data_IF_219450154137
#
_entry.id   IF_219450154137
#
_cell.length_a   1.000
_cell.length_b   1.000
_cell.length_c   1.000
_cell.angle_alpha   90.00
_cell.angle_beta   90.00
_cell.angle_gamma   90.00
#
_symmetry.space_group_name_H-M   'P 1'
#
loop_
_entity.id
_entity.type
_entity.pdbx_description
1 polymer ?
#
# COMPACT_ATOMS: atom_id res chain seq x y z
N UNK A 1 5.81 -35.28 9.20
CA UNK A 1 6.25 -34.39 8.52
C UNK A 1 6.22 -32.90 7.28
N UNK A 2 5.60 -33.77 6.31
CA UNK A 2 5.09 -33.08 5.16
C UNK A 2 3.89 -32.17 5.85
N UNK A 3 3.02 -32.43 6.64
CA UNK A 3 1.66 -31.55 6.65
C UNK A 3 2.38 -30.59 7.79
N UNK A 4 3.32 -30.45 8.78
CA UNK A 4 4.10 -29.94 9.59
C UNK A 4 4.64 -28.31 8.80
N UNK A 5 5.46 -28.67 7.83
CA UNK A 5 6.05 -28.29 6.88
C UNK A 5 4.87 -27.10 6.02
N UNK A 6 3.93 -27.73 5.41
CA UNK A 6 2.81 -26.57 4.83
C UNK A 6 2.03 -26.25 5.94
N UNK A 7 1.89 -26.30 7.29
CA UNK A 7 1.30 -25.53 7.80
C UNK A 7 2.54 -24.09 8.54
N UNK A 8 3.51 -24.42 8.47
CA UNK A 8 4.32 -23.72 8.85
C UNK A 8 4.54 -22.78 7.81
N UNK A 9 4.60 -23.17 6.22
CA UNK A 9 4.05 -22.10 5.04
C UNK A 9 3.63 -21.07 5.14
N UNK A 10 2.65 -22.13 5.11
CA UNK A 10 0.84 -21.35 5.38
C UNK A 10 0.93 -20.21 5.99
N UNK A 11 1.65 -20.40 7.69
CA UNK A 11 1.85 -19.47 8.92
C UNK A 11 2.49 -18.22 8.03
N UNK A 12 4.04 -18.56 7.32
CA UNK A 12 4.81 -17.66 7.21
C UNK A 12 4.55 -16.87 6.16
N UNK A 13 3.42 -17.64 5.06
CA UNK A 13 2.60 -16.56 4.04
C UNK A 13 1.81 -15.29 4.68
N UNK A 14 1.17 -15.57 5.53
CA UNK A 14 0.35 -14.99 6.14
C UNK A 14 0.89 -13.79 7.27
N UNK A 15 2.11 -14.05 7.90
CA UNK A 15 2.52 -13.20 8.40
C UNK A 15 3.04 -12.03 7.80
N UNK A 16 3.56 -12.49 6.36
CA UNK A 16 4.31 -11.89 5.07
C UNK A 16 2.81 -10.84 4.46
N UNK A 17 2.22 -11.67 4.37
CA UNK A 17 0.80 -10.80 3.78
C UNK A 17 0.97 -9.51 5.28
N UNK A 18 0.16 -9.76 6.23
CA UNK A 18 -0.11 -9.11 7.26
C UNK A 18 1.21 -8.22 7.37
N UNK A 19 2.27 -8.25 7.16
CA UNK A 19 3.21 -7.24 7.38
C UNK A 19 3.01 -6.64 5.99
N UNK A 20 3.07 -6.49 5.09
CA UNK A 20 2.78 -6.11 3.45
C UNK A 20 1.40 -5.17 3.82
N UNK A 21 0.24 -5.63 4.32
CA UNK A 21 -1.21 -4.81 4.64
C UNK A 21 -0.50 -3.71 5.55
N UNK A 22 0.44 -3.81 6.62
CA UNK A 22 0.38 -3.02 7.46
C UNK A 22 1.80 -2.21 6.98
N UNK A 23 2.01 -2.11 6.13
CA UNK A 23 3.60 -1.44 5.45
C UNK A 23 2.59 -0.92 4.16
N UNK A 24 1.29 -1.51 3.86
CA UNK A 24 0.66 -0.77 2.80
C UNK A 24 -0.19 0.73 3.71
N UNK A 25 -0.63 0.19 4.76
CA UNK A 25 -2.04 1.04 5.54
C UNK A 25 -0.79 2.16 6.22
N UNK A 26 0.37 1.93 6.23
CA UNK A 26 1.37 3.08 7.07
C UNK A 26 2.00 4.24 5.67
N UNK A 27 2.01 3.66 4.48
CA UNK A 27 2.15 4.59 3.25
C UNK A 27 1.66 5.27 2.98
N UNK A 28 -0.33 4.48 2.67
CA UNK A 28 -1.42 5.28 2.71
C UNK A 28 -1.51 6.39 3.37
N UNK A 29 -1.19 6.00 5.01
CA UNK A 29 -1.41 7.30 5.87
C UNK A 29 -0.36 8.46 5.78
N UNK A 30 1.00 8.11 5.38
CA UNK A 30 1.80 9.32 4.74
C UNK A 30 1.45 9.41 3.68
N UNK A 31 1.02 8.76 2.39
CA UNK A 31 0.57 9.97 1.38
C UNK A 31 -0.79 10.66 1.75
N UNK A 32 -1.43 10.39 2.75
CA UNK A 32 -2.62 11.11 2.63
C UNK A 32 -2.07 12.53 3.56
N UNK A 33 -1.10 12.04 4.65
CA UNK A 33 -0.88 13.45 5.40
C UNK A 33 0.05 14.25 4.64
N UNK A 34 0.88 13.94 3.52
CA UNK A 34 1.77 14.65 2.83
C UNK A 34 0.91 15.95 2.03
N UNK A 35 -0.64 15.71 1.35
CA UNK A 35 -0.91 17.17 0.65
C UNK A 35 -1.47 17.73 1.38
N UNK A 36 -2.02 17.44 3.38
CA UNK A 36 -2.49 17.99 4.14
C UNK A 36 -1.59 19.12 4.87
N UNK A 37 -0.07 18.46 5.10
CA UNK A 37 0.83 19.39 5.36
C UNK A 37 1.03 20.74 4.32
N UNK A 38 1.07 20.06 2.97
CA UNK A 38 1.18 21.19 2.07
C UNK A 38 0.46 21.97 2.08
N UNK A 39 -1.25 21.77 2.25
CA UNK A 39 -2.04 22.92 2.40
C UNK A 39 -1.82 23.72 3.40
N UNK A 40 -1.41 23.07 4.71
CA UNK A 40 -1.62 23.69 5.75
C UNK A 40 0.12 24.81 5.55
N UNK A 41 0.79 24.50 5.12
CA UNK A 41 1.80 25.55 4.98
C UNK A 41 1.70 26.25 3.92
N UNK A 42 0.48 26.16 2.84
CA UNK A 42 0.26 27.19 1.63
C UNK A 42 -0.62 28.08 2.59
N UNK A 43 -1.43 27.83 3.61
CA UNK A 43 -2.40 28.56 4.50
C UNK A 43 -1.23 29.54 5.44
N UNK A 44 -0.60 28.46 5.60
CA UNK A 44 0.17 29.42 6.42
C UNK A 44 1.17 30.61 6.15
N UNK A 45 1.46 30.53 4.94
CA UNK A 45 2.03 31.56 3.66
C UNK A 45 1.08 32.38 3.47
N UNK A 46 -0.16 32.16 3.15
CA UNK A 46 -1.03 33.07 2.90
C UNK A 46 -1.44 34.14 4.06
N UNK A 47 -1.46 33.45 5.50
CA UNK A 47 -1.65 34.22 6.38
C UNK A 47 -0.28 35.09 6.99
N UNK A 48 0.50 34.45 7.01
CA UNK A 48 1.99 35.47 7.10
C UNK A 48 1.77 36.65 6.11
N UNK A 49 1.71 36.43 4.90
CA UNK A 49 1.06 37.39 3.30
C UNK A 49 0.03 38.34 3.69
N UNK A 50 -0.85 37.99 4.18
CA UNK A 50 -1.87 39.01 4.56
C UNK A 50 -1.51 39.72 5.59
N UNK A 51 -0.61 39.11 6.98
CA UNK A 51 -0.29 39.72 8.45
C UNK A 51 0.68 40.77 7.51
N UNK A 52 1.61 40.56 6.70
CA UNK A 52 2.65 41.37 6.46
C UNK A 52 2.06 42.80 6.07
N UNK A 53 1.24 42.14 4.94
CA UNK A 53 -0.01 43.33 4.45
C UNK A 53 -0.50 44.23 4.96
N UNK A 54 -1.23 43.68 6.03
CA UNK A 54 -1.93 43.96 7.05
C UNK A 54 -1.10 45.59 8.29
N UNK A 55 0.14 45.19 8.65
CA UNK A 55 1.33 45.30 9.03
C UNK A 55 1.98 46.80 8.06
N UNK A 56 1.79 46.37 7.04
CA UNK A 56 2.04 47.75 6.72
C UNK A 56 1.29 48.92 6.22
N UNK A 57 -0.10 48.53 6.13
CA UNK A 57 -1.07 48.99 5.95
C UNK A 57 -1.39 49.67 7.17
N UNK A 58 -0.99 49.21 8.12
CA UNK A 58 -1.35 49.57 9.83
C UNK A 58 -0.21 51.17 10.04
N UNK A 59 0.99 50.17 9.64
CA UNK A 59 2.22 51.20 9.78
C UNK A 59 2.25 52.85 8.78
N UNK A 60 1.24 52.54 7.90
CA UNK A 60 0.77 53.46 7.03
C UNK A 60 -0.29 54.47 7.50
N UNK A 61 -1.03 53.93 8.08
CA UNK A 61 -2.25 54.81 9.20
C UNK A 61 -1.31 55.15 10.02
N UNK A 62 -0.66 54.19 10.93
CA UNK A 62 -0.62 55.28 12.46
C UNK A 62 0.72 55.81 12.12
N UNK A 63 1.51 56.34 10.82
CA UNK A 63 2.47 57.13 10.67
C UNK A 63 1.78 58.35 10.77
N UNK A 64 2.65 59.23 11.71
CA UNK A 64 1.78 60.71 11.41
C UNK A 64 1.59 61.21 9.92
N UNK A 65 0.92 62.16 9.45
CA UNK A 65 0.69 62.47 8.23
C UNK A 65 1.91 63.25 8.09
N UNK A 66 2.91 62.47 6.93
CA UNK A 66 4.15 62.67 6.90
C UNK A 66 3.97 64.49 5.99
N UNK A 67 4.74 65.62 6.66
CA UNK A 67 4.55 67.06 5.73
C UNK A 67 4.73 66.41 4.13
N UNK A 68 4.11 67.05 3.32
CA UNK A 68 4.36 66.88 1.39
C UNK A 68 5.47 67.38 1.53
N UNK A 69 6.47 66.05 0.68
CA UNK A 69 6.42 64.74 0.51
C UNK A 69 6.30 63.50 1.24
N UNK A 70 5.92 62.25 1.31
CA UNK A 70 6.25 61.36 1.97
C UNK A 70 7.56 61.10 2.20
N UNK A 71 8.39 60.50 3.47
CA UNK A 71 9.03 60.39 3.80
C UNK A 71 9.96 59.35 2.83
N UNK A 72 10.71 59.25 2.24
CA UNK A 72 11.37 57.98 1.22
C UNK A 72 11.73 56.97 2.16
N UNK A 73 11.84 56.98 3.03
CA UNK A 73 12.33 55.39 3.92
C UNK A 73 10.94 54.17 3.63
N UNK A 74 9.33 55.35 3.37
CA UNK A 74 8.22 54.23 3.41
C UNK A 74 7.92 54.22 2.08
N UNK A 75 8.05 54.87 0.93
CA UNK A 75 8.54 54.57 -0.26
C UNK A 75 9.39 53.37 -0.51
N UNK A 76 10.75 53.18 -0.13
CA UNK A 76 11.45 52.55 -0.31
C UNK A 76 10.99 51.02 0.21
N UNK A 77 10.20 51.33 1.15
CA UNK A 77 10.22 49.83 2.05
C UNK A 77 8.56 49.52 0.92
N UNK A 78 7.71 49.94 0.63
CA UNK A 78 6.66 49.89 -0.53
C UNK A 78 6.98 49.42 -1.71
N UNK A 79 7.87 49.83 -2.57
CA UNK A 79 8.86 49.45 -3.55
C UNK A 79 9.45 48.43 -3.55
N UNK A 80 10.21 47.96 -2.39
CA UNK A 80 10.79 46.60 -1.95
C UNK A 80 9.50 45.54 -1.53
N UNK A 81 8.58 45.73 -1.09
CA UNK A 81 7.56 44.96 -0.97
C UNK A 81 6.90 44.74 -2.06
N UNK A 82 6.47 45.63 -3.05
CA UNK A 82 5.89 45.49 -4.33
C UNK A 82 6.46 44.13 -5.17
N UNK A 83 7.54 44.40 -5.35
CA UNK A 83 8.25 43.33 -6.56
C UNK A 83 8.18 41.70 -5.53
N UNK A 84 8.32 41.97 -4.20
CA UNK A 84 7.90 40.34 -3.26
C UNK A 84 6.76 39.96 -3.62
N UNK A 85 5.53 41.21 -3.62
CA UNK A 85 4.36 40.39 -3.61
C UNK A 85 4.39 40.03 -5.05
N UNK A 86 4.65 40.36 -5.91
CA UNK A 86 4.51 40.32 -7.60
C UNK A 86 5.14 38.97 -7.74
N UNK A 87 6.42 38.82 -7.54
CA UNK A 87 6.98 37.49 -7.25
C UNK A 87 6.16 36.31 -6.13
N UNK A 88 5.68 36.61 -5.30
CA UNK A 88 5.44 35.48 -4.66
C UNK A 88 3.56 35.11 -4.86
N UNK A 89 3.15 35.98 -5.64
CA UNK A 89 1.62 35.91 -5.99
C UNK A 89 1.66 34.30 -7.41
N UNK A 90 2.20 34.71 -8.09
CA UNK A 90 2.83 33.43 -8.92
C UNK A 90 3.30 32.08 -8.62
N UNK A 91 4.40 32.22 -7.71
CA UNK A 91 4.88 31.07 -6.76
C UNK A 91 3.61 30.40 -5.83
N UNK A 92 2.88 31.11 -5.37
CA UNK A 92 1.09 30.35 -4.96
C UNK A 92 0.06 30.30 -5.81
N UNK A 93 0.19 30.44 -6.69
CA UNK A 93 -0.45 30.11 -7.75
C UNK A 93 0.20 28.64 -8.36
N UNK A 94 1.30 28.76 -8.82
CA UNK A 94 1.51 27.50 -9.35
C UNK A 94 1.37 26.44 -8.22
N UNK A 95 2.13 26.61 -6.66
CA UNK A 95 1.75 25.89 -6.10
C UNK A 95 0.16 25.31 -5.71
N UNK A 96 -0.63 26.13 -5.82
CA UNK A 96 -1.93 26.01 -5.71
C UNK A 96 -2.99 25.26 -6.97
N UNK A 97 -2.13 24.96 -8.26
CA UNK A 97 -1.88 24.65 -9.74
C UNK A 97 -1.31 23.04 -8.95
N UNK A 98 0.06 23.40 -8.42
CA UNK A 98 0.89 21.76 -7.87
C UNK A 98 -0.58 20.75 -7.57
N UNK A 99 -1.08 21.02 -6.86
CA UNK A 99 -1.62 20.38 -5.38
C UNK A 99 -2.69 19.24 -6.12
N UNK A 100 -3.52 20.10 -7.10
CA UNK A 100 -4.25 18.82 -7.33
C UNK A 100 -3.66 17.99 -8.21
N UNK A 101 -2.65 18.57 -8.72
CA UNK A 101 -1.90 17.38 -9.76
C UNK A 101 -1.18 16.08 -9.03
N UNK A 102 -0.88 16.92 -7.87
CA UNK A 102 0.39 16.16 -6.99
C UNK A 102 -0.82 15.19 -6.31
N UNK A 103 -2.04 15.38 -5.91
CA UNK A 103 -3.15 14.64 -5.37
C UNK A 103 -3.65 13.23 -6.53
N UNK A 104 -3.30 13.64 -7.82
CA UNK A 104 -4.26 12.85 -8.79
C UNK A 104 -2.99 11.98 -9.40
N UNK A 105 -2.21 12.20 -8.99
CA UNK A 105 -0.72 11.66 -9.37
C UNK A 105 -0.85 10.29 -7.69
N UNK A 106 -0.86 11.17 -6.74
CA UNK A 106 -0.94 10.63 -5.43
C UNK A 106 -1.95 9.36 -5.61
N UNK A 107 -3.42 9.58 -6.01
CA UNK A 107 -4.45 8.61 -6.31
C UNK A 107 -4.49 7.76 -7.23
N UNK A 108 -3.23 7.81 -7.90
CA UNK A 108 -3.04 7.09 -9.78
C UNK A 108 -2.13 6.20 -8.62
N UNK A 109 -1.02 6.21 -7.84
CA UNK A 109 -0.12 5.59 -6.74
C UNK A 109 -0.92 5.03 -6.57
N UNK A 110 -2.00 5.16 -5.44
CA UNK A 110 -2.63 4.55 -4.52
C UNK A 110 -3.52 3.51 -5.31
N UNK A 111 -3.89 3.51 -6.89
CA UNK A 111 -4.93 2.64 -7.58
C UNK A 111 -3.80 1.35 -7.65
N UNK A 112 -2.70 1.92 -8.37
CA UNK A 112 -1.73 0.70 -9.28
C UNK A 112 -1.29 0.11 -8.15
N UNK A 113 -0.83 0.61 -6.97
CA UNK A 113 -0.56 -0.07 -5.44
C UNK A 113 -1.91 -1.25 -4.75
N UNK A 114 -2.88 -0.82 -5.02
CA UNK A 114 -4.05 -1.73 -5.18
C UNK A 114 -4.30 -2.80 -5.58
N UNK A 115 -3.83 -2.55 -7.38
CA UNK A 115 -4.20 -3.59 -8.27
C UNK A 115 -3.02 -4.42 -7.88
N UNK A 116 -1.37 -3.74 -7.78
CA UNK A 116 -0.71 -5.11 -7.03
C UNK A 116 -0.94 -5.69 -6.48
N UNK A 117 -1.54 -5.24 -4.77
CA UNK A 117 -1.81 -6.32 -4.08
C UNK A 117 -2.82 -7.30 -4.14
N UNK A 118 -4.00 -6.63 -5.17
CA UNK A 118 -4.83 -7.78 -5.94
C UNK A 118 -4.26 -8.64 -6.55
N UNK A 119 -3.42 -8.76 -7.62
CA UNK A 119 -2.89 -9.54 -8.32
C UNK A 119 -2.04 -10.48 -7.30
N UNK A 120 -1.20 -9.99 -6.43
CA UNK A 120 -0.45 -10.46 -5.38
C UNK A 120 -1.25 -11.35 -4.51
N UNK A 121 -2.24 -10.81 -4.45
CA UNK A 121 -3.65 -12.25 -3.33
C UNK A 121 -4.15 -13.22 -4.08
N UNK A 122 -4.28 -12.92 -5.65
CA UNK A 122 -4.45 -13.86 -6.77
C UNK A 122 -3.60 -15.14 -6.95
N UNK A 123 -2.29 -14.24 -6.74
CA UNK A 123 -1.10 -15.56 -6.94
C UNK A 123 -1.46 -15.96 -5.92
N UNK A 124 -1.46 -15.83 -4.32
CA UNK A 124 -1.53 -16.03 -3.31
C UNK A 124 -2.47 -17.63 -3.59
N UNK A 125 -3.28 -17.19 -3.60
CA UNK A 125 -5.10 -18.08 -3.70
C UNK A 125 -4.45 -19.28 -4.40
N UNK A 126 -4.02 -18.74 -5.74
CA UNK A 126 -3.45 -19.56 -6.89
C UNK A 126 -2.65 -20.54 -6.95
N UNK A 127 -1.73 -19.98 -5.83
CA UNK A 127 -0.25 -21.32 -5.41
C UNK A 127 -1.46 -21.74 -4.18
N UNK A 128 -1.92 -21.63 -3.40
CA UNK A 128 -2.71 -22.55 -2.50
C UNK A 128 -3.52 -23.60 -2.82
N UNK A 129 -4.28 -22.90 -3.93
CA UNK A 129 -5.12 -23.98 -4.64
C UNK A 129 -4.18 -24.88 -5.36
N UNK A 130 -2.96 -24.85 -6.07
CA UNK A 130 -1.81 -26.04 -6.73
C UNK A 130 -1.30 -26.61 -5.70
N UNK A 131 -1.21 -26.51 -4.55
CA UNK A 131 -0.82 -26.56 -3.23
C UNK A 131 -1.89 -28.22 -2.95
N UNK A 132 -3.09 -27.47 -2.62
CA UNK A 132 -4.58 -27.89 -2.50
C UNK A 132 -4.65 -29.53 -3.16
N UNK A 133 -4.70 -29.46 -4.50
CA UNK A 133 -4.67 -29.82 -5.39
C UNK A 133 -3.39 -30.94 -5.72
N UNK A 134 -2.17 -30.80 -5.43
CA UNK A 134 -1.42 -31.82 -5.03
C UNK A 134 -1.54 -32.95 -4.02
N UNK A 135 -1.54 -32.06 -3.12
CA UNK A 135 -1.99 -32.69 -1.55
C UNK A 135 -3.26 -34.06 -2.11
N UNK A 136 -3.76 -32.88 -2.55
CA UNK A 136 -5.38 -34.36 -3.17
C UNK A 136 -4.42 -35.45 -4.26
N UNK A 137 -4.03 -35.21 -5.13
CA UNK A 137 -3.38 -35.82 -5.93
C UNK A 137 -2.32 -37.14 -4.88
N UNK A 138 -2.03 -36.45 -4.39
CA UNK A 138 -0.75 -37.19 -3.45
C UNK A 138 -1.74 -38.84 -2.43
N UNK A 139 -2.74 -38.14 -1.75
CA UNK A 139 -4.06 -38.85 -0.71
C UNK A 139 -4.41 -39.75 -2.69
N UNK A 140 -4.75 -39.38 -3.60
CA UNK A 140 -6.01 -40.58 -4.06
C UNK A 140 -4.32 -41.61 -5.01
N UNK A 141 -3.43 -41.19 -4.75
CA UNK A 141 -1.93 -42.10 -4.97
C UNK A 141 -2.14 -43.13 -3.73
N UNK A 142 -1.59 -42.63 -2.70
CA UNK A 142 -1.68 -43.57 -1.64
C UNK A 142 -2.97 -44.61 -1.68
N UNK A 143 -4.14 -43.97 -1.93
CA UNK A 143 -5.42 -44.61 -1.85
C UNK A 143 -5.27 -46.01 -2.48
N UNK A 144 -5.26 -45.37 -3.91
CA UNK A 144 -4.69 -46.47 -5.49
C UNK A 144 -3.78 -47.84 -4.91
N UNK A 145 -2.47 -47.31 -3.98
CA UNK A 145 -1.40 -48.08 -3.41
C UNK A 145 -2.48 -48.82 -2.52
N UNK A 146 -2.54 -48.36 -1.49
CA UNK A 146 -3.41 -49.45 -0.23
C UNK A 146 -4.28 -50.34 -1.75
N UNK A 147 -5.35 -49.94 -2.40
CA UNK A 147 -6.36 -51.16 -3.28
C UNK A 147 -5.43 -51.73 -3.25
N UNK A 148 -4.32 -51.75 -3.98
CA UNK A 148 -3.70 -52.49 -4.87
C UNK A 148 -2.86 -53.88 -4.04
N UNK A 149 -2.77 -53.14 -3.24
CA UNK A 149 -1.72 -53.88 -1.73
C UNK A 149 -3.24 -55.22 -1.06
N UNK A 150 -4.06 -54.36 -1.23
CA UNK A 150 -5.46 -55.45 -0.63
C UNK A 150 -5.53 -56.37 -1.92
N UNK A 151 -5.45 -56.02 -3.16
CA UNK A 151 -5.86 -56.90 -3.63
C UNK A 151 -4.81 -58.00 -4.37
N UNK A 152 -3.68 -57.94 -3.87
CA UNK A 152 -2.41 -57.99 -3.84
C UNK A 152 -2.60 -59.72 -2.39
N UNK A 153 -2.94 -59.00 -1.57
CA UNK A 153 -3.28 -59.87 -0.36
C UNK A 153 -4.33 -61.03 -0.96
N UNK A 154 -5.28 -60.53 -1.13
CA UNK A 154 -6.79 -61.14 -1.53
C UNK A 154 -6.00 -62.37 -2.25
N UNK A 155 -5.42 -62.00 -3.10
CA UNK A 155 -4.76 -62.88 -4.23
C UNK A 155 -4.35 -64.18 -3.62
N UNK A 156 -3.01 -63.74 -2.75
CA UNK A 156 -2.59 -64.59 -2.31
C UNK A 156 -3.44 -65.42 -1.14
N UNK A 157 -3.95 -64.84 -0.43
CA UNK A 157 -4.81 -65.50 0.08
C UNK A 157 -5.99 -67.24 -0.41
N UNK A 158 -5.99 -66.81 -1.61
CA UNK A 158 -6.67 -67.35 -2.25
C UNK A 158 -5.92 -68.70 -2.79
N UNK A 159 -4.68 -68.19 -3.27
CA UNK A 159 -3.57 -69.32 -4.04
C UNK A 159 -3.37 -70.18 -2.92
N UNK A 160 -3.35 -69.65 -1.40
CA UNK A 160 -3.11 -70.53 -0.31
C UNK A 160 -3.81 -71.78 -0.20
N UNK A 161 -4.97 -71.40 0.06
CA UNK A 161 -6.48 -71.53 0.41
C UNK A 161 -6.66 -73.05 -0.65
N UNK A 162 -6.47 -72.54 -1.96
CA UNK A 162 -6.48 -73.17 -2.98
C UNK A 162 -5.41 -74.55 -2.99
N UNK A 163 -4.17 -74.16 -2.92
CA UNK A 163 -3.02 -75.00 -2.64
C UNK A 163 -3.51 -76.03 -1.62
N UNK A 164 -4.13 -75.39 -0.66
CA UNK A 164 -4.58 -76.67 0.90
C UNK A 164 -5.59 -77.53 0.43
N UNK A 165 -6.08 -76.92 -0.29
CA UNK A 165 -7.43 -77.69 -0.71
C UNK A 165 -6.95 -78.80 -1.80
N UNK A 166 -6.08 -78.83 -2.50
CA UNK A 166 -5.08 -79.96 -3.73
C UNK A 166 -4.72 -80.94 -2.49
N UNK A 167 -4.19 -80.84 -1.40
CA UNK A 167 -3.13 -81.42 -1.10
C UNK A 167 -3.58 -82.37 0.01
N UNK A 168 -5.10 -82.20 0.37
CA UNK A 168 -6.27 -82.90 1.11
C UNK A 168 -7.09 -83.85 -0.03
N UNK A 169 -6.88 -83.78 -0.97
CA UNK A 169 -7.92 -84.69 -1.77
C UNK A 169 -7.52 -85.63 -2.44
N UNK A 170 -5.84 -85.91 -2.18
CA UNK A 170 -5.43 -87.32 -2.11
C UNK A 170 -4.80 -88.13 -1.11
#
# INVERSE_FOLDING_TARGET
MLLLLLLLLLLLLLLLLLLLLLLLLLLLLLLLLLPLLLLLLLLLLLLLLLLLLLLVLLLLVLLPPPPPPPPPRLLLLLLLLLPLLLLLLPLLLLLLLLLPLLLLLLLLLLLLLLLLLLLLLLLLLLLLLLLLLQLLLLLLLLLLLLLLLLLLLLLLLLHHHHHHHHHHSQ
#
